data_IF_185046218952
#
_entry.id   IF_185046218952
#
_cell.length_a   1.000
_cell.length_b   1.000
_cell.length_c   1.000
_cell.angle_alpha   90.00
_cell.angle_beta   90.00
_cell.angle_gamma   90.00
#
_symmetry.space_group_name_H-M   'P 1'
#
loop_
_entity.id
_entity.type
_entity.pdbx_description
1 polymer ?
#
# COMPACT_ATOMS: atom_id res chain seq x y z
N UNK A 1 -12.93 9.24 7.66
CA UNK A 1 -12.83 8.09 8.06
C UNK A 1 -11.05 8.85 8.31
N UNK A 2 -10.19 8.35 9.35
CA UNK A 2 -9.08 8.42 10.20
C UNK A 2 -7.92 7.11 9.65
N UNK A 3 -6.30 8.08 9.40
CA UNK A 3 -5.77 7.04 8.81
C UNK A 3 -4.93 6.44 10.25
N UNK A 4 -5.18 5.40 10.62
CA UNK A 4 -4.53 4.51 11.34
C UNK A 4 -3.05 4.35 11.20
N UNK A 5 -2.68 3.54 12.43
CA UNK A 5 -1.11 2.70 12.23
C UNK A 5 -0.82 1.95 11.08
N UNK A 6 -1.69 1.33 10.77
CA UNK A 6 -1.84 0.15 9.61
C UNK A 6 -1.93 0.58 8.37
N UNK A 7 -2.46 1.67 8.21
CA UNK A 7 -2.38 2.50 6.90
C UNK A 7 -0.90 3.37 6.38
N UNK A 8 -0.60 3.51 7.60
CA UNK A 8 1.00 4.19 8.03
C UNK A 8 1.98 3.31 7.43
N UNK A 9 1.84 1.80 7.82
CA UNK A 9 2.94 1.32 7.72
C UNK A 9 2.93 0.46 6.29
N UNK A 10 1.54 0.67 6.04
CA UNK A 10 1.63 0.36 4.59
C UNK A 10 2.19 1.08 3.04
N UNK A 11 1.78 2.55 3.56
CA UNK A 11 2.45 3.44 3.01
C UNK A 11 3.96 3.22 3.08
N UNK A 12 4.78 3.22 3.84
CA UNK A 12 5.84 3.09 4.33
C UNK A 12 6.30 1.71 3.73
N UNK A 13 5.94 0.50 3.92
CA UNK A 13 6.42 -0.80 3.14
C UNK A 13 6.12 -0.06 1.51
N UNK A 14 5.31 0.33 0.70
CA UNK A 14 5.03 0.81 -0.70
C UNK A 14 6.47 1.50 -0.76
N UNK A 15 6.95 2.14 0.01
CA UNK A 15 8.14 3.60 -0.35
C UNK A 15 9.08 2.97 -0.35
N UNK A 16 9.64 1.93 0.92
CA UNK A 16 10.91 1.69 0.98
C UNK A 16 10.80 0.52 0.11
N UNK A 17 9.97 -0.49 -0.26
CA UNK A 17 9.69 -1.28 -1.84
C UNK A 17 10.34 -0.86 -2.96
N UNK A 18 10.19 0.48 -3.10
CA UNK A 18 10.05 1.19 -4.29
C UNK A 18 9.02 0.94 -5.36
N UNK A 19 8.09 0.81 -4.67
CA UNK A 19 6.87 0.42 -5.30
C UNK A 19 6.02 1.42 -5.30
N UNK A 20 6.82 2.76 -6.27
CA UNK A 20 6.74 4.34 -6.57
C UNK A 20 5.85 4.29 -8.27
N UNK A 21 5.56 3.71 -8.84
CA UNK A 21 5.22 3.50 -10.21
C UNK A 21 4.12 2.29 -10.90
N UNK A 22 3.62 2.21 -11.67
CA UNK A 22 3.15 0.95 -12.26
C UNK A 22 3.63 0.09 -12.70
N UNK A 23 4.80 0.21 -13.04
CA UNK A 23 6.10 -0.95 -13.67
C UNK A 23 6.19 -1.52 -12.12
N UNK A 24 6.46 -0.86 -11.21
CA UNK A 24 7.15 -1.47 -10.11
C UNK A 24 6.25 -1.73 -8.62
N UNK A 25 4.89 -1.64 -8.85
CA UNK A 25 3.74 -2.41 -8.18
C UNK A 25 4.19 -4.06 -7.82
N UNK A 26 3.71 -3.79 -6.36
CA UNK A 26 3.61 -5.09 -5.91
C UNK A 26 2.09 -5.60 -5.31
N UNK A 27 2.60 -7.01 -5.23
CA UNK A 27 0.91 -7.92 -5.40
C UNK A 27 0.46 -7.55 -3.62
N UNK A 28 -0.59 -7.66 -3.12
CA UNK A 28 -0.93 -8.19 -1.45
C UNK A 28 0.03 -9.13 -1.07
N UNK A 29 0.34 -9.79 -1.28
CA UNK A 29 1.41 -11.08 -1.40
C UNK A 29 2.78 -10.74 -1.08
N UNK A 30 2.98 -9.77 -1.66
CA UNK A 30 4.58 -9.11 -1.03
C UNK A 30 4.42 -8.16 -0.08
N UNK A 31 3.28 -7.63 -0.01
CA UNK A 31 2.98 -7.10 1.01
C UNK A 31 3.24 -7.34 2.60
N UNK A 32 2.27 -8.55 2.68
CA UNK A 32 2.31 -8.92 3.32
C UNK A 32 3.78 -9.46 3.83
N UNK A 33 4.63 -10.23 2.72
CA UNK A 33 6.21 -10.43 3.27
C UNK A 33 6.70 -9.57 4.14
N UNK A 34 6.33 -8.24 3.30
CA UNK A 34 7.17 -7.23 4.54
C UNK A 34 6.61 -7.07 5.74
N UNK A 35 5.50 -7.24 6.18
CA UNK A 35 4.92 -6.95 7.20
C UNK A 35 4.62 -7.65 7.98
N UNK A 36 5.28 -7.94 8.72
CA UNK A 36 5.88 -8.68 10.24
C UNK A 36 5.49 -8.89 11.50
N UNK A 37 4.00 -7.81 11.37
CA UNK A 37 3.26 -7.40 12.29
C UNK A 37 2.59 -8.20 12.87
N UNK A 38 1.78 -9.47 12.17
CA UNK A 38 0.82 -10.32 12.35
C UNK A 38 -0.20 -9.88 12.12
N UNK A 39 -0.87 -8.89 10.97
CA UNK A 39 -2.45 -8.58 10.41
C UNK A 39 -2.50 -9.73 9.99
N UNK A 40 -3.78 -9.66 9.66
CA UNK A 40 -4.63 -11.00 9.40
C UNK A 40 -4.89 -10.05 7.72
N UNK A 41 -5.21 -11.26 6.74
CA UNK A 41 -5.22 -10.80 5.56
C UNK A 41 -6.13 -10.18 5.11
N UNK A 42 -7.61 -10.08 6.03
CA UNK A 42 -8.62 -8.97 5.47
C UNK A 42 -8.20 -7.92 6.03
N UNK A 43 -7.58 -7.64 7.53
CA UNK A 43 -6.73 -6.51 7.93
C UNK A 43 -6.43 -5.79 6.85
N UNK A 44 -5.39 -6.23 6.00
CA UNK A 44 -4.64 -5.67 4.80
C UNK A 44 -5.40 -5.48 4.17
N UNK A 45 -6.47 -6.29 3.67
CA UNK A 45 -7.10 -5.81 2.25
C UNK A 45 -7.90 -4.48 2.62
N UNK A 46 -8.54 -4.70 3.97
CA UNK A 46 -9.42 -3.43 4.38
C UNK A 46 -8.36 -2.17 4.19
N UNK A 47 -7.19 -2.17 4.65
CA UNK A 47 -7.02 -0.82 4.73
C UNK A 47 -5.83 -0.65 3.34
N UNK A 48 -6.08 -1.60 2.35
CA UNK A 48 -5.18 -1.58 0.74
C UNK A 48 -6.46 -1.16 -0.14
N UNK A 49 -8.11 -1.24 0.62
CA UNK A 49 -9.32 -0.70 0.02
C UNK A 49 -9.67 0.82 0.53
N UNK A 50 -9.04 0.76 1.80
CA UNK A 50 -9.05 2.19 2.26
C UNK A 50 -7.79 3.18 1.54
N UNK A 51 -6.91 2.95 1.23
CA UNK A 51 -6.10 4.07 0.86
C UNK A 51 -6.18 4.23 -0.33
N UNK A 52 -6.52 3.08 -1.39
CA UNK A 52 -6.66 3.28 -2.46
C UNK A 52 -8.00 4.05 -2.91
N UNK A 53 -9.43 4.25 -2.17
CA UNK A 53 -10.28 4.89 -1.92
C UNK A 53 -9.73 6.84 -2.00
N UNK A 54 -8.79 6.67 -1.14
CA UNK A 54 -8.42 8.15 -0.53
C UNK A 54 -7.63 8.19 -2.07
N UNK A 55 -7.39 7.73 -3.03
CA UNK A 55 -6.31 8.22 -4.02
C UNK A 55 -4.66 8.14 -3.52
N UNK A 56 -4.62 7.18 -2.34
CA UNK A 56 -3.20 7.54 -1.54
C UNK A 56 -2.22 6.57 -2.22
N UNK A 57 -2.48 5.40 -2.86
CA UNK A 57 -2.33 4.43 -2.97
C UNK A 57 -3.04 3.86 -4.70
N UNK A 58 -2.11 3.42 -5.64
CA UNK A 58 -2.62 3.49 -6.94
C UNK A 58 -2.44 1.99 -7.32
N UNK A 59 -3.47 1.32 -8.63
CA UNK A 59 -3.78 -0.19 -8.78
C UNK A 59 -2.28 -0.23 -10.40
N UNK A 60 -1.20 -0.83 -9.91
CA UNK A 60 -0.40 -1.06 -11.02
C UNK A 60 -0.44 -2.35 -12.16
N UNK A 61 -0.17 -2.38 -12.69
CA UNK A 61 -0.26 -3.55 -13.78
C UNK A 61 0.05 -4.93 -13.46
N UNK A 62 -1.20 -5.57 -13.36
CA UNK A 62 -1.57 -6.78 -13.39
C UNK A 62 -0.84 -7.58 -13.06
N UNK A 63 -0.14 -8.78 -12.43
CA UNK A 63 0.50 -9.75 -12.30
C UNK A 63 -0.51 -11.25 -12.16
N UNK A 64 -1.02 -11.45 -13.47
CA UNK A 64 -1.53 -12.87 -13.65
C UNK A 64 -2.88 -12.02 -13.31
N UNK A 65 -3.51 -12.51 -12.44
CA UNK A 65 -4.76 -12.55 -11.51
C UNK A 65 -4.53 -11.56 -9.84
N UNK A 66 -3.59 -11.30 -9.87
CA UNK A 66 -3.55 -10.74 -8.98
C UNK A 66 -3.20 -9.01 -9.44
N UNK A 67 -4.03 -8.30 -8.53
CA UNK A 67 -3.53 -6.35 -8.71
C UNK A 67 -2.20 -6.11 -8.00
N UNK A 68 -1.86 -5.03 -8.61
CA UNK A 68 -0.75 -5.09 -7.83
C UNK A 68 -1.18 -3.28 -7.58
N UNK A 69 -0.08 -2.79 -6.62
CA UNK A 69 -0.52 -1.89 -6.22
C UNK A 69 0.87 -0.78 -5.64
N UNK A 70 0.75 -0.04 -5.89
CA UNK A 70 2.23 1.16 -5.52
C UNK A 70 1.33 2.79 -5.38
N UNK A 71 2.54 3.30 -4.12
CA UNK A 71 2.28 4.42 -3.89
C UNK A 71 2.24 5.89 -4.78
N UNK A 72 1.25 6.44 -5.10
CA UNK A 72 1.15 7.35 -5.82
C UNK A 72 1.87 8.67 -5.21
N UNK A 73 1.92 10.11 -5.61
CA UNK A 73 2.21 11.11 -5.13
C UNK A 73 1.40 11.53 -3.98
N UNK A 74 0.62 11.53 -4.03
CA UNK A 74 -0.55 11.70 -2.93
C UNK A 74 -0.27 11.07 -1.32
N UNK A 75 0.17 9.35 -2.13
CA UNK A 75 0.45 9.03 -0.49
C UNK A 75 1.92 9.21 -0.09
N UNK A 76 2.62 9.55 -1.03
CA UNK A 76 3.90 10.08 -0.61
C UNK A 76 3.84 11.47 0.43
N UNK A 77 3.23 12.41 -0.14
CA UNK A 77 2.98 13.46 0.71
C UNK A 77 2.34 13.73 1.90
N UNK A 78 1.44 12.15 2.16
CA UNK A 78 0.67 11.98 3.13
C UNK A 78 1.60 11.54 4.23
N UNK A 79 2.25 10.22 3.86
CA UNK A 79 3.37 9.81 4.28
C UNK A 79 4.09 10.88 5.28
N UNK A 80 4.73 11.41 4.49
CA UNK A 80 5.51 12.61 4.82
C UNK A 80 5.27 13.41 6.08
N UNK A 81 3.88 14.08 5.85
CA UNK A 81 2.92 14.73 6.85
C UNK A 81 3.15 13.92 8.37
N UNK A 82 2.83 12.64 7.94
CA UNK A 82 3.10 11.47 9.35
C UNK A 82 3.93 11.08 10.01
N UNK A 83 5.00 11.80 9.11
CA UNK A 83 6.61 11.48 9.81
C UNK A 83 6.79 12.38 10.73
#
# INVERSE_FOLDING_TARGET
>A
MVFNRTHLILLSILSKAGAVSAARAITTEDIEKFCSIGKSYTTLHRAIHFLCKGSYISVGVKDGKFNTYYINSTGVEKLKEML
#
